data_IF_965338809135
#
_entry.id   IF_965338809135
#
_cell.length_a   1.000
_cell.length_b   1.000
_cell.length_c   1.000
_cell.angle_alpha   90.00
_cell.angle_beta   90.00
_cell.angle_gamma   90.00
#
_symmetry.space_group_name_H-M   'P 1'
#
loop_
_entity.id
_entity.type
_entity.pdbx_description
1 polymer ?
#
# COMPACT_ATOMS: atom_id res chain seq x y z
N UNK A 1 1.88 -11.64 -20.42
CA UNK A 1 1.06 -10.71 -19.64
C UNK A 1 -0.44 -10.86 -19.42
N UNK A 2 -1.05 -12.02 -19.29
CA UNK A 2 -2.52 -11.95 -19.20
C UNK A 2 -2.90 -10.47 -17.98
N UNK A 3 -3.48 -9.57 -18.45
CA UNK A 3 -3.97 -9.08 -17.52
C UNK A 3 -5.28 -9.68 -16.78
N UNK A 4 -4.99 -10.01 -15.76
CA UNK A 4 -5.58 -11.04 -14.65
C UNK A 4 -6.01 -9.84 -13.18
N UNK A 5 -7.13 -9.45 -12.81
CA UNK A 5 -7.63 -8.80 -12.15
C UNK A 5 -6.44 -8.69 -10.62
N UNK A 6 -5.65 -9.41 -10.57
CA UNK A 6 -4.93 -9.59 -9.41
C UNK A 6 -3.80 -8.35 -9.95
N UNK A 7 -3.35 -9.31 -11.12
CA UNK A 7 -1.80 -8.13 -11.88
C UNK A 7 -1.95 -6.73 -11.92
N UNK A 8 -3.46 -6.14 -12.30
CA UNK A 8 -4.06 -5.63 -12.73
C UNK A 8 -3.96 -4.33 -11.31
N UNK A 9 -4.43 -4.87 -9.68
CA UNK A 9 -3.81 -4.24 -8.46
C UNK A 9 -2.59 -4.38 -7.89
N UNK A 10 -2.18 -5.53 -7.84
CA UNK A 10 -0.30 -5.56 -8.46
C UNK A 10 0.48 -4.24 -9.01
N UNK A 11 -0.54 -3.69 -10.04
CA UNK A 11 0.65 -2.47 -10.65
C UNK A 11 -0.29 -1.72 -10.44
N UNK A 12 -1.16 -1.42 -9.92
CA UNK A 12 -2.07 -0.31 -9.24
C UNK A 12 -1.59 -0.11 -7.61
N UNK A 13 -1.10 -0.53 -6.92
CA UNK A 13 -0.66 -0.39 -5.60
C UNK A 13 0.76 -0.50 -5.89
N UNK A 14 1.62 -0.96 -6.70
CA UNK A 14 2.92 -0.61 -7.24
C UNK A 14 3.03 0.57 -7.41
N UNK A 15 2.10 1.50 -8.75
CA UNK A 15 2.09 2.70 -9.17
C UNK A 15 2.04 3.82 -7.47
N UNK A 16 0.78 3.37 -7.14
CA UNK A 16 0.61 4.43 -6.18
C UNK A 16 1.55 4.34 -5.32
N UNK A 17 2.07 3.55 -4.52
CA UNK A 17 2.66 3.44 -3.64
C UNK A 17 4.54 4.04 -3.84
N UNK A 18 4.88 3.88 -4.72
CA UNK A 18 6.17 3.93 -5.22
C UNK A 18 5.78 5.85 -5.56
N UNK A 19 4.53 5.79 -5.92
CA UNK A 19 4.61 7.85 -5.71
C UNK A 19 4.36 8.16 -4.17
N UNK A 20 3.86 7.48 -3.64
CA UNK A 20 3.84 8.18 -2.00
C UNK A 20 5.12 7.92 -1.71
N UNK A 21 5.66 7.40 -1.70
CA UNK A 21 6.71 7.12 -0.77
C UNK A 21 8.39 8.19 -2.30
N UNK A 22 7.92 8.29 -3.32
CA UNK A 22 8.65 9.31 -3.72
C UNK A 22 8.82 10.76 -3.49
N UNK A 23 6.96 11.31 -3.26
CA UNK A 23 6.30 12.44 -2.53
C UNK A 23 7.20 12.67 -1.37
N UNK A 24 7.05 11.70 -0.31
CA UNK A 24 7.47 11.60 1.00
C UNK A 24 9.09 12.06 0.87
N UNK A 25 9.95 11.36 0.08
CA UNK A 25 11.14 11.52 -0.22
C UNK A 25 11.60 13.22 -0.19
N UNK A 26 11.00 13.85 -1.75
CA UNK A 26 10.98 15.04 -1.87
C UNK A 26 10.73 16.05 -0.55
N UNK A 27 9.49 15.68 0.37
CA UNK A 27 9.29 16.55 1.08
C UNK A 27 10.50 16.12 2.50
N UNK A 28 11.06 15.10 2.35
CA UNK A 28 12.08 14.97 3.45
C UNK A 28 13.65 15.69 3.23
N UNK A 29 13.25 16.27 1.58
CA UNK A 29 14.64 16.51 1.06
C UNK A 29 15.53 15.67 0.78
N UNK A 30 15.54 14.41 0.20
CA UNK A 30 16.20 13.00 0.03
C UNK A 30 16.92 13.69 -1.37
N UNK A 31 18.19 13.12 -1.26
CA UNK A 31 18.38 13.04 -2.69
C UNK A 31 18.01 12.21 -3.78
N UNK A 32 18.24 11.87 -4.88
CA UNK A 32 17.70 11.18 -5.96
C UNK A 32 17.76 9.69 -5.45
N UNK A 33 19.12 8.91 -5.20
CA UNK A 33 19.09 7.31 -4.40
C UNK A 33 17.90 7.64 -3.26
N UNK A 34 17.91 8.72 -2.17
CA UNK A 34 16.80 8.28 -0.55
C UNK A 34 15.46 8.34 -1.87
N UNK A 35 15.22 8.99 -2.24
CA UNK A 35 13.22 8.75 -3.13
C UNK A 35 13.70 7.27 -3.54
N UNK A 36 14.73 7.09 -4.66
CA UNK A 36 14.61 5.56 -5.25
C UNK A 36 14.20 4.66 -3.74
N UNK A 37 15.53 4.51 -3.27
CA UNK A 37 15.06 3.56 -1.78
C UNK A 37 13.37 3.72 -1.22
N UNK A 38 13.40 4.51 -0.95
CA UNK A 38 11.78 5.29 -0.05
C UNK A 38 10.62 4.74 -1.24
N UNK A 39 10.67 4.74 -2.54
CA UNK A 39 9.68 4.72 -3.16
C UNK A 39 9.51 3.08 -3.15
N UNK A 40 11.08 2.16 -3.85
CA UNK A 40 10.58 0.99 -3.68
C UNK A 40 10.82 0.15 -2.81
N UNK A 41 11.09 0.57 -1.36
CA UNK A 41 10.55 -0.03 -0.22
C UNK A 41 8.99 0.47 0.29
N UNK A 42 8.45 1.47 -0.21
CA UNK A 42 6.92 1.53 0.15
C UNK A 42 6.13 0.75 -0.82
N UNK A 43 6.75 0.64 -2.23
CA UNK A 43 5.78 -0.74 -3.39
C UNK A 43 6.32 -1.96 -2.85
N UNK A 44 7.53 -2.33 -2.34
CA UNK A 44 8.21 -3.91 -2.58
C UNK A 44 7.82 -4.10 -0.42
N UNK A 45 8.25 -3.44 0.42
CA UNK A 45 8.48 -3.68 1.08
C UNK A 45 7.25 -4.47 2.07
N UNK A 46 5.84 -4.22 1.62
CA UNK A 46 4.84 -5.02 2.56
C UNK A 46 4.74 -6.60 1.94
N UNK A 47 4.95 -6.62 0.46
CA UNK A 47 5.33 -7.96 -0.22
C UNK A 47 6.07 -8.53 0.34
N UNK A 48 7.40 -8.09 0.87
CA UNK A 48 8.52 -8.69 0.92
C UNK A 48 8.37 -9.12 2.64
N UNK A 49 7.85 -8.57 3.20
CA UNK A 49 6.98 -9.10 4.48
C UNK A 49 6.11 -10.40 4.81
N UNK A 50 4.83 -9.94 3.96
CA UNK A 50 4.16 -11.34 3.69
C UNK A 50 5.07 -12.25 2.85
N UNK A 51 5.99 -11.94 2.01
CA UNK A 51 6.85 -13.61 1.53
C UNK A 51 7.57 -14.26 2.46
N UNK A 52 8.20 -13.51 3.35
CA UNK A 52 9.34 -13.98 4.27
C UNK A 52 8.47 -14.81 5.52
N UNK A 53 6.63 -14.54 5.79
CA UNK A 53 5.82 -14.87 6.57
C UNK A 53 5.51 -16.37 6.20
N UNK A 54 4.99 -16.53 5.13
CA UNK A 54 4.82 -17.54 4.10
C UNK A 54 6.02 -18.96 3.87
N UNK A 55 6.88 -18.18 3.96
CA UNK A 55 8.05 -18.78 3.47
C UNK A 55 8.56 -18.97 1.93
N UNK A 56 8.41 -17.96 1.11
CA UNK A 56 8.54 -17.98 0.24
C UNK A 56 9.95 -17.23 -0.43
N UNK A 57 10.66 -17.72 -0.04
CA UNK A 57 12.31 -17.43 0.02
C UNK A 57 12.88 -17.87 -1.41
N UNK A 58 13.58 -16.99 -1.78
CA UNK A 58 13.78 -15.36 -1.76
C UNK A 58 12.48 -14.55 -2.39
N UNK A 59 12.22 -13.16 -1.40
CA UNK A 59 10.80 -13.00 -1.78
C UNK A 59 10.51 -13.14 -3.10
N UNK A 60 9.47 -12.64 -3.73
CA UNK A 60 9.42 -12.57 -5.09
C UNK A 60 10.05 -11.31 -5.96
N UNK A 61 9.83 -10.21 -5.13
CA UNK A 61 10.06 -8.60 -4.97
C UNK A 61 12.06 -9.03 -5.84
N UNK A 62 12.77 -10.32 -5.56
CA UNK A 62 14.02 -10.29 -5.63
C UNK A 62 14.04 -11.05 -6.72
N UNK A 63 13.05 -12.31 -7.03
CA UNK A 63 12.73 -13.20 -7.82
C UNK A 63 12.37 -12.68 -9.24
N UNK A 64 11.54 -11.34 -9.56
CA UNK A 64 10.91 -10.70 -10.36
C UNK A 64 11.63 -9.46 -10.43
N UNK A 65 12.58 -8.68 -10.37
CA UNK A 65 12.50 -7.26 -10.22
C UNK A 65 11.60 -6.06 -11.20
N UNK A 66 10.61 -6.51 -12.20
CA UNK A 66 9.62 -5.73 -12.72
C UNK A 66 8.79 -4.85 -11.74
N UNK A 67 8.83 -4.83 -10.64
CA UNK A 67 7.70 -3.75 -9.62
C UNK A 67 8.88 -3.18 -9.12
N UNK A 68 10.07 -3.63 -8.66
CA UNK A 68 11.54 -2.61 -8.26
C UNK A 68 11.27 -1.72 -9.48
N UNK A 69 11.69 -2.27 -10.59
CA UNK A 69 12.00 -1.11 -11.88
C UNK A 69 10.78 -0.51 -12.33
N UNK A 70 9.85 -0.69 -12.08
CA UNK A 70 8.11 0.24 -12.02
C UNK A 70 8.76 1.51 -11.39
N UNK A 71 8.78 0.71 -9.49
CA UNK A 71 8.89 1.46 -8.61
C UNK A 71 10.05 2.66 -8.43
N UNK A 72 11.26 2.42 -9.55
CA UNK A 72 12.63 3.03 -9.91
C UNK A 72 12.28 3.98 -10.81
N UNK A 73 11.22 3.76 -11.98
CA UNK A 73 11.09 4.31 -13.07
C UNK A 73 10.56 5.55 -12.34
N UNK A 74 9.32 5.29 -11.68
CA UNK A 74 8.11 6.22 -11.33
C UNK A 74 8.84 7.30 -10.18
N UNK A 75 9.95 7.01 -9.23
CA UNK A 75 10.43 7.79 -8.54
C UNK A 75 11.26 8.74 -9.20
N UNK A 76 12.30 8.27 -10.58
CA UNK A 76 13.12 8.58 -11.16
C UNK A 76 11.93 10.06 -12.31
N UNK A 77 11.09 9.47 -12.66
CA UNK A 77 10.27 10.44 -13.14
C UNK A 77 9.49 11.31 -12.71
N UNK A 78 8.94 11.33 -11.11
CA UNK A 78 8.92 12.47 -10.70
C UNK A 78 10.09 13.66 -10.17
N UNK A 79 11.42 12.86 -9.48
CA UNK A 79 12.64 13.70 -9.48
C UNK A 79 12.57 14.64 -10.78
N UNK A 80 12.49 13.73 -11.78
CA UNK A 80 12.88 14.65 -13.27
C UNK A 80 12.04 15.92 -13.22
N UNK A 81 10.95 15.56 -13.22
CA UNK A 81 9.67 16.45 -13.60
C UNK A 81 9.52 17.78 -12.52
N UNK A 82 10.06 16.96 -11.00
CA UNK A 82 10.44 18.06 -9.67
C UNK A 82 11.13 19.08 -9.64
N UNK A 83 12.59 18.59 -10.49
CA UNK A 83 13.78 19.33 -10.53
C UNK A 83 13.26 20.45 -12.32
N UNK A 84 12.48 20.05 -12.86
CA UNK A 84 12.83 20.78 -14.02
C UNK A 84 11.19 22.08 -13.58
N UNK A 85 10.71 21.96 -12.79
CA UNK A 85 9.84 23.09 -12.13
C UNK A 85 10.21 23.48 -10.55
N UNK A 86 11.29 24.29 -10.30
CA UNK A 86 11.80 24.99 -9.24
C UNK A 86 11.36 25.57 -8.56
N UNK A 87 9.73 25.99 -8.79
CA UNK A 87 9.15 26.41 -7.92
C UNK A 87 7.93 25.96 -7.88
N UNK A 88 7.70 25.31 -6.65
CA UNK A 88 6.75 24.58 -5.74
C UNK A 88 6.06 25.61 -5.03
N UNK A 89 5.31 25.98 -5.26
CA UNK A 89 4.30 27.37 -4.73
C UNK A 89 4.10 26.42 -2.77
N UNK A 90 3.80 27.29 -1.82
CA UNK A 90 3.73 27.32 -0.84
C UNK A 90 1.92 26.48 -0.78
N UNK A 91 1.02 26.62 -1.66
CA UNK A 91 0.16 26.03 -1.71
C UNK A 91 -0.18 24.76 -2.16
N UNK A 92 0.93 24.04 -2.92
CA UNK A 92 0.81 22.71 -3.13
C UNK A 92 1.04 21.95 -2.44
N UNK A 93 1.48 22.41 -0.71
CA UNK A 93 1.87 21.49 0.29
C UNK A 93 0.72 20.63 0.36
N UNK A 94 -0.50 21.17 0.94
CA UNK A 94 -1.88 20.96 1.14
C UNK A 94 -2.33 19.55 -0.41
N UNK A 95 -1.47 20.34 -1.27
CA UNK A 95 -1.86 19.04 -2.62
C UNK A 95 -1.33 17.46 -2.22
N UNK A 96 -0.04 18.15 -2.01
CA UNK A 96 0.83 16.89 -1.73
C UNK A 96 0.31 16.22 -0.56
N UNK A 97 0.03 16.57 0.31
CA UNK A 97 -0.80 15.50 1.82
C UNK A 97 -1.95 15.08 1.19
N UNK A 98 -3.16 15.76 0.25
CA UNK A 98 -4.09 15.13 -0.66
C UNK A 98 -3.82 14.02 -1.61
N UNK A 99 -2.62 14.12 -1.92
CA UNK A 99 -2.07 12.96 -3.21
C UNK A 99 -1.43 11.97 -2.34
N UNK A 100 -0.69 11.71 -1.64
CA UNK A 100 -0.12 10.52 -0.26
C UNK A 100 -0.95 9.95 0.14
N UNK A 101 -2.33 10.86 0.99
CA UNK A 101 -3.10 10.66 1.06
C UNK A 101 -4.22 9.64 0.04
N UNK A 102 -4.29 9.95 -1.05
CA UNK A 102 -4.77 8.70 -2.12
C UNK A 102 -4.40 7.73 -2.61
N UNK A 103 -2.89 7.93 -3.19
CA UNK A 103 -2.22 6.88 -3.20
C UNK A 103 -1.54 6.05 -2.44
N UNK A 104 -1.75 6.39 -1.09
CA UNK A 104 -1.24 5.52 0.20
C UNK A 104 -2.65 4.95 -0.06
N UNK A 105 -4.12 5.19 0.43
CA UNK A 105 -5.36 4.89 0.03
C UNK A 105 -5.25 3.48 -1.07
N UNK A 106 -5.13 3.89 -2.36
CA UNK A 106 -4.88 2.96 -3.27
C UNK A 106 -4.52 2.11 -3.08
N UNK A 107 -3.07 2.36 -2.58
CA UNK A 107 -2.18 1.07 -2.53
C UNK A 107 -2.24 0.51 -1.40
N UNK A 108 -2.80 1.07 -0.18
CA UNK A 108 -3.33 -0.22 0.75
C UNK A 108 -4.18 -1.06 0.51
N UNK A 109 -5.69 -0.57 -0.51
CA UNK A 109 -6.31 -1.24 -0.87
C UNK A 109 -6.04 -2.23 -1.66
N UNK A 110 -5.30 -2.07 -2.46
CA UNK A 110 -4.48 -2.84 -3.89
C UNK A 110 -3.80 -4.34 -2.98
N UNK A 111 -2.74 -3.87 -2.14
CA UNK A 111 -2.28 -4.43 -1.81
C UNK A 111 -2.60 -5.55 -0.65
N UNK A 112 -3.90 -5.04 -0.31
CA UNK A 112 -4.22 -5.62 1.31
C UNK A 112 -5.14 -7.05 0.41
N UNK A 113 -5.75 -6.62 -0.86
CA UNK A 113 -6.29 -7.98 -1.59
C UNK A 113 -5.67 -8.56 -2.37
N UNK A 114 -4.23 -8.06 -2.60
CA UNK A 114 -3.52 -8.98 -3.24
C UNK A 114 -2.89 -9.84 -2.42
N UNK A 115 -2.43 -9.44 -0.93
CA UNK A 115 -1.40 -10.13 -0.28
C UNK A 115 -2.86 -11.20 0.52
N UNK A 116 -3.31 -10.81 0.88
CA UNK A 116 -4.57 -11.80 0.96
C UNK A 116 -4.72 -12.99 0.16
N UNK A 117 -5.26 -12.69 -1.20
CA UNK A 117 -5.04 -13.46 -2.39
C UNK A 117 -3.90 -14.67 -2.12
N UNK A 118 -3.10 -13.68 -2.87
CA UNK A 118 -1.64 -14.89 -2.39
C UNK A 118 -1.26 -15.76 -1.42
N UNK A 119 -2.32 -15.29 -0.09
CA UNK A 119 -2.60 -16.37 1.28
C UNK A 119 -2.79 -17.82 0.59
N UNK A 120 -3.88 -17.20 -0.32
CA UNK A 120 -4.95 -18.03 -0.79
C UNK A 120 -4.00 -19.38 -1.62
N UNK A 121 -3.75 -18.58 -2.33
CA UNK A 121 -2.75 -19.46 -3.60
C UNK A 121 -1.94 -20.13 -3.04
N UNK A 122 -0.95 -19.70 -2.21
CA UNK A 122 0.13 -20.59 -1.09
C UNK A 122 -0.75 -21.53 -0.24
N UNK A 123 -1.90 -21.96 -0.54
CA UNK A 123 -2.84 -23.11 0.17
C UNK A 123 -2.85 -22.48 1.65
N UNK A 124 -3.32 -21.69 2.19
CA UNK A 124 -3.61 -21.51 3.87
C UNK A 124 -5.09 -20.81 3.47
N UNK A 125 -6.03 -21.25 1.94
CA UNK A 125 -7.20 -20.32 2.32
C UNK A 125 -8.46 -20.68 3.29
N UNK A 126 -8.32 -21.67 3.94
CA UNK A 126 -8.94 -22.46 5.22
C UNK A 126 -8.55 -21.28 6.35
N UNK A 127 -7.40 -21.09 6.45
CA UNK A 127 -7.34 -20.06 7.56
C UNK A 127 -7.05 -18.58 7.55
N UNK A 128 -8.36 -18.15 7.72
CA UNK A 128 -9.01 -16.94 7.39
C UNK A 128 -8.22 -15.70 8.39
N UNK A 129 -8.16 -16.31 9.61
CA UNK A 129 -7.25 -15.00 10.65
C UNK A 129 -5.09 -14.78 9.44
N UNK A 130 -4.71 -15.67 9.00
CA UNK A 130 -3.84 -15.93 8.47
C UNK A 130 -4.01 -14.74 6.89
N UNK A 131 -4.89 -15.55 6.21
CA UNK A 131 -5.05 -14.95 4.98
C UNK A 131 -5.31 -13.24 4.78
N UNK A 132 -6.32 -12.57 5.94
CA UNK A 132 -6.65 -11.35 6.33
C UNK A 132 -5.49 -10.83 7.27
N UNK A 133 -4.43 -11.69 8.29
CA UNK A 133 -3.33 -11.08 8.27
C UNK A 133 -1.92 -10.90 7.65
N UNK A 134 -2.10 -11.90 6.12
CA UNK A 134 -1.49 -11.23 4.86
C UNK A 134 -1.61 -10.53 4.16
N UNK A 135 -3.06 -10.23 4.13
CA UNK A 135 -3.87 -9.15 3.29
C UNK A 135 -3.10 -7.90 4.18
N UNK A 136 -3.69 -8.00 5.33
CA UNK A 136 -3.01 -6.53 6.25
C UNK A 136 -1.25 -6.54 6.15
N UNK A 137 -0.85 -7.60 6.26
CA UNK A 137 0.56 -6.50 6.58
C UNK A 137 1.29 -6.86 5.05
N UNK A 138 1.05 -6.89 3.95
CA UNK A 138 1.34 -6.62 2.38
C UNK A 138 0.18 -5.44 2.47
N UNK A 139 -0.70 -4.76 2.76
CA UNK A 139 -1.41 -3.52 2.39
C UNK A 139 -0.40 -2.23 3.14
N UNK A 140 -0.58 -2.55 4.75
CA UNK A 140 0.19 -1.41 5.96
C UNK A 140 1.91 -1.60 5.75
N UNK A 141 2.33 -2.37 5.48
CA UNK A 141 3.86 -3.08 5.89
C UNK A 141 4.55 -2.27 5.01
N UNK A 142 4.68 -1.53 3.70
CA UNK A 142 5.09 -0.56 2.96
C UNK A 142 5.09 0.47 3.43
N UNK A 143 3.76 1.15 3.54
CA UNK A 143 3.60 2.29 4.54
C UNK A 143 4.31 2.62 5.70
N UNK A 144 4.38 1.32 6.53
CA UNK A 144 4.90 1.52 7.52
C UNK A 144 6.37 2.12 7.73
N UNK A 145 7.21 0.70 6.88
CA UNK A 145 8.31 0.97 6.66
C UNK A 145 8.49 2.26 6.11
N UNK A 146 7.98 2.63 4.91
CA UNK A 146 8.46 4.38 4.27
C UNK A 146 8.14 5.17 5.40
N UNK A 147 7.49 5.55 6.55
CA UNK A 147 7.26 6.07 7.55
C UNK A 147 8.23 6.06 8.57
N UNK A 148 8.53 4.95 8.86
CA UNK A 148 10.17 4.65 10.16
C UNK A 148 11.29 4.98 9.28
N UNK A 149 11.72 5.08 7.72
CA UNK A 149 12.77 5.16 6.81
C UNK A 149 12.69 6.88 6.62
N UNK A 150 11.87 7.50 6.78
CA UNK A 150 11.54 9.13 6.88
C UNK A 150 11.52 9.63 8.38
N UNK A 151 11.71 8.90 9.19
CA UNK A 151 11.58 9.26 10.43
C UNK A 151 10.92 10.32 10.97
N UNK A 152 9.31 9.69 10.92
CA UNK A 152 7.67 10.10 11.65
C UNK A 152 7.26 8.74 11.45
N UNK A 153 6.42 9.10 12.55
CA UNK A 153 4.99 8.17 13.17
C UNK A 153 4.42 7.85 12.29
N UNK A 154 4.60 6.25 11.79
CA UNK A 154 4.07 5.42 10.85
C UNK A 154 2.10 5.99 11.39
N UNK A 155 1.84 6.32 9.84
CA UNK A 155 0.62 6.49 10.11
C UNK A 155 -1.02 5.52 10.76
N UNK A 156 0.05 3.92 10.38
CA UNK A 156 -0.82 3.36 10.62
C UNK A 156 -1.39 3.12 12.72
N UNK A 157 -0.33 4.04 13.04
CA UNK A 157 -0.33 4.23 14.92
C UNK A 157 -1.39 5.89 14.78
N UNK A 158 -1.52 6.52 14.20
CA UNK A 158 -1.69 8.24 14.19
C UNK A 158 -3.12 8.33 13.35
N UNK A 159 -3.42 7.87 11.95
CA UNK A 159 -4.28 8.61 10.74
C UNK A 159 -5.73 7.78 10.84
N UNK A 160 -6.57 8.26 11.08
CA UNK A 160 -8.13 7.59 10.32
C UNK A 160 -8.66 6.35 9.98
N UNK A 161 -8.75 5.51 10.96
CA UNK A 161 -8.97 3.72 10.83
C UNK A 161 -8.19 3.47 10.11
N UNK A 162 -6.96 3.75 9.53
CA UNK A 162 -5.98 3.18 8.63
C UNK A 162 -5.94 1.47 8.69
N UNK A 163 -5.63 1.25 9.54
CA UNK A 163 -5.30 -0.25 9.95
C UNK A 163 -6.53 -0.94 10.03
N UNK A 164 -7.15 -0.41 11.05
CA UNK A 164 -8.90 -1.16 10.72
C UNK A 164 -9.35 -1.25 9.57
N UNK A 165 -9.15 0.08 8.04
CA UNK A 165 -10.14 -0.47 6.98
C UNK A 165 -9.34 -1.33 6.21
N UNK A 166 -7.53 -1.65 6.53
CA UNK A 166 -7.42 -3.10 5.64
C UNK A 166 -7.87 -3.77 5.84
N UNK A 167 -8.12 -3.83 7.68
CA UNK A 167 -8.33 -5.59 8.05
C UNK A 167 -10.24 -5.50 7.97
N UNK A 168 -10.79 -4.73 7.48
CA UNK A 168 -12.05 -5.01 7.76
C UNK A 168 -12.64 -5.17 6.23
N UNK A 169 -11.73 -4.69 5.15
CA UNK A 169 -11.60 -5.30 3.24
C UNK A 169 -11.58 -6.59 3.79
N UNK A 170 -10.40 -7.10 4.52
CA UNK A 170 -9.87 -8.22 3.84
C UNK A 170 -10.75 -9.17 5.04
N UNK A 171 -11.41 -8.98 5.62
CA UNK A 171 -12.58 -9.77 6.31
C UNK A 171 -13.47 -10.05 5.68
N UNK A 172 -14.46 -8.58 4.78
CA UNK A 172 -15.26 -8.71 3.97
C UNK A 172 -14.45 -9.70 2.47
N UNK A 173 -13.60 -9.61 2.11
CA UNK A 173 -12.88 -10.33 0.90
C UNK A 173 -13.03 -11.56 1.47
N UNK A 174 -12.36 -11.99 2.35
CA UNK A 174 -12.43 -13.77 2.59
C UNK A 174 -13.57 -14.19 2.86
N UNK A 175 -14.88 -13.33 3.70
CA UNK A 175 -16.36 -13.94 3.70
C UNK A 175 -16.49 -13.90 2.00
N UNK A 176 -17.05 -13.11 1.21
CA UNK A 176 -17.37 -12.67 -0.49
C UNK A 176 -16.85 -14.23 -0.84
N UNK A 177 -15.10 -14.76 -0.74
CA UNK A 177 -14.78 -15.41 -1.40
C UNK A 177 -15.27 -16.64 -1.25
N UNK A 178 -15.86 -17.54 0.04
CA UNK A 178 -16.33 -18.19 1.04
C UNK A 178 -17.67 -18.25 -0.15
N UNK A 179 -18.60 -17.82 -0.42
CA UNK A 179 -19.65 -17.30 -0.33
C UNK A 179 -20.12 -17.70 -1.99
N UNK A 180 -19.14 -16.26 -2.86
CA UNK A 180 -19.43 -16.47 -4.61
C UNK A 180 -18.07 -17.65 -4.99
N UNK A 181 -17.06 -17.87 -4.31
CA UNK A 181 -16.31 -18.70 -4.88
C UNK A 181 -15.46 -18.15 -6.13
N UNK A 182 -15.54 -16.72 -6.10
CA UNK A 182 -15.32 -16.12 -7.21
C UNK A 182 -13.96 -15.14 -6.69
N UNK A 183 -12.64 -15.29 -7.44
CA UNK A 183 -11.87 -14.63 -7.36
C UNK A 183 -12.01 -12.85 -7.36
N UNK A 184 -13.11 -12.28 -8.40
CA UNK A 184 -13.17 -11.19 -8.83
C UNK A 184 -13.88 -10.83 -7.76
N UNK A 185 -15.19 -11.45 -7.93
CA UNK A 185 -16.28 -10.56 -6.76
C UNK A 185 -15.57 -10.35 -5.22
N UNK A 186 -14.61 -10.97 -4.81
CA UNK A 186 -13.87 -10.91 -3.78
C UNK A 186 -12.98 -10.00 -3.96
N UNK A 187 -12.01 -9.81 -4.54
CA UNK A 187 -11.20 -9.04 -4.79
C UNK A 187 -11.63 -7.86 -4.86
N UNK A 188 -12.41 -7.40 -5.78
CA UNK A 188 -13.19 -5.65 -5.73
C UNK A 188 -13.72 -5.57 -4.53
N UNK A 189 -14.77 -6.47 -4.01
CA UNK A 189 -15.28 -6.29 -2.99
C UNK A 189 -14.31 -5.42 -1.82
N UNK A 190 -13.54 -6.42 -1.04
CA UNK A 190 -12.26 -5.99 -0.33
C UNK A 190 -11.48 -4.50 -0.76
N UNK A 191 -10.88 -4.51 -1.82
CA UNK A 191 -10.52 -3.37 -2.58
C UNK A 191 -12.00 -1.86 -2.50
N UNK A 192 -13.05 -2.04 -2.81
CA UNK A 192 -14.48 -1.19 -2.82
C UNK A 192 -14.05 -0.65 -1.01
N UNK A 193 -14.06 -1.76 -0.27
CA UNK A 193 -14.59 -1.51 1.13
C UNK A 193 -13.50 -1.11 1.62
N UNK A 194 -11.42 -1.08 1.56
CA UNK A 194 -10.89 -0.17 2.07
C UNK A 194 -11.24 1.08 1.48
N UNK A 195 -11.58 1.74 0.04
CA UNK A 195 -11.50 2.98 -0.14
C UNK A 195 -12.78 3.61 0.37
N UNK A 196 -13.87 3.01 0.47
CA UNK A 196 -14.70 3.82 1.12
C UNK A 196 -14.82 3.92 2.59
N UNK A 197 -13.89 3.07 3.46
CA UNK A 197 -13.99 3.43 4.57
C UNK A 197 -12.78 4.15 4.66
N UNK A 198 -11.86 4.08 4.18
CA UNK A 198 -10.42 5.40 4.34
C UNK A 198 -10.92 6.54 3.52
N UNK A 199 -12.10 7.06 2.71
CA UNK A 199 -12.46 7.97 2.39
C UNK A 199 -13.75 8.67 3.49
N UNK A 200 -14.73 7.64 4.06
CA UNK A 200 -15.45 7.99 5.33
C UNK A 200 -14.80 8.34 6.04
N UNK A 201 -13.76 7.93 6.48
CA UNK A 201 -12.88 7.75 8.28
C UNK A 201 -12.35 9.42 7.71
N UNK A 202 -11.60 9.87 6.37
CA UNK A 202 -11.21 10.89 6.51
C UNK A 202 -11.55 12.22 6.29
N UNK A 203 -13.28 11.79 5.85
CA UNK A 203 -14.54 13.17 5.85
C UNK A 203 -14.99 13.47 7.08
N UNK A 204 -15.28 12.18 7.58
CA UNK A 204 -15.77 12.52 8.98
C UNK A 204 -14.65 12.51 10.59
N UNK A 205 -13.41 12.98 10.35
CA UNK A 205 -12.59 12.87 10.82
C UNK A 205 -12.80 11.60 11.60
N UNK A 206 -12.76 10.30 11.99
CA UNK A 206 -12.74 9.15 12.80
C UNK A 206 -11.51 8.57 12.97
N UNK A 207 -11.31 9.14 14.29
CA UNK A 207 -10.05 8.62 15.14
C UNK A 207 -10.57 7.32 16.05
N UNK A 208 -9.73 6.70 16.42
CA UNK A 208 -9.49 5.94 17.31
C UNK A 208 -9.63 6.62 18.98
N UNK A 209 -9.84 5.89 20.18
CA UNK A 209 -9.80 6.60 21.50
C UNK A 209 -8.64 6.46 21.42
N UNK A 210 -7.57 7.85 22.32
CA UNK A 210 -6.60 8.34 22.59
C UNK A 210 -6.60 8.23 24.08
N UNK A 211 -5.49 8.09 24.66
CA UNK A 211 -5.05 8.03 26.30
C UNK A 211 -4.46 9.48 26.55
N UNK A 212 -5.21 10.51 27.13
CA UNK A 212 -4.70 12.03 26.92
C UNK A 212 -4.14 11.61 28.74
N UNK A 213 -3.27 12.27 28.77
CA UNK A 213 -2.13 12.18 30.27
C UNK A 213 -2.04 13.28 30.27
#
# INVERSE_FOLDING_TARGET
MQLTVLGLMDLVGTIAFALSGAILGVKKKMDIFGINILAITTACGGGILRDVIIGDIPPRAFQDPFYVGIACLIANAMFIWLSLHRHIPKKMVSVYDAMVFWFDTLGLAAFTADGLWIGIEAGYGDNIFLIVFLGFITGVGGGALRDIMANQMPDIFRKHVYAVASIAGGVIMAIVYIYTNSQQISLISGFVTIIVLRYLAAKYEWDLPKVIL
#
